data_IF_035425296743
#
_entry.id   IF_035425296743
#
_cell.length_a   1.000
_cell.length_b   1.000
_cell.length_c   1.000
_cell.angle_alpha   90.00
_cell.angle_beta   90.00
_cell.angle_gamma   90.00
#
_symmetry.space_group_name_H-M   'P 1'
#
loop_
_entity.id
_entity.type
_entity.pdbx_description
1 polymer ?
#
# COMPACT_ATOMS: atom_id res chain seq x y z
N UNK A 1 -15.93 -11.94 -56.84
CA UNK A 1 -14.65 -11.16 -57.05
C UNK A 1 -14.31 -10.77 -56.16
N UNK A 2 -13.28 -11.79 -55.03
CA UNK A 2 -11.52 -11.17 -55.52
C UNK A 2 -11.28 -10.18 -54.96
N UNK A 3 -10.19 -9.98 -53.78
CA UNK A 3 -9.05 -10.57 -53.04
C UNK A 3 -8.56 -9.93 -51.57
N UNK A 4 -8.76 -11.17 -50.97
CA UNK A 4 -7.28 -11.68 -50.27
C UNK A 4 -6.05 -10.15 -50.76
N UNK A 5 -5.45 -10.41 -49.45
CA UNK A 5 -3.99 -10.85 -48.96
C UNK A 5 -3.86 -10.85 -47.19
N UNK A 6 -3.73 -11.75 -46.72
CA UNK A 6 -2.98 -11.74 -45.82
C UNK A 6 -1.17 -11.69 -45.95
N UNK A 7 -0.18 -10.80 -45.82
CA UNK A 7 0.98 -11.28 -45.15
C UNK A 7 1.38 -11.27 -44.08
N UNK A 8 1.83 -12.13 -43.43
CA UNK A 8 2.69 -12.46 -42.15
C UNK A 8 3.84 -11.68 -42.19
N UNK A 9 3.73 -10.86 -41.19
CA UNK A 9 4.90 -10.00 -40.57
C UNK A 9 5.19 -10.18 -39.40
N UNK A 10 6.87 -11.30 -39.20
CA UNK A 10 7.40 -11.54 -37.98
C UNK A 10 7.47 -10.58 -37.29
N UNK A 11 7.67 -11.59 -35.35
CA UNK A 11 7.60 -11.30 -34.35
C UNK A 11 9.47 -10.99 -34.30
N UNK A 12 9.58 -8.80 -33.90
CA UNK A 12 10.13 -8.88 -32.98
C UNK A 12 9.03 -7.71 -32.24
N UNK A 13 9.18 -8.46 -30.70
CA UNK A 13 8.50 -8.09 -29.90
C UNK A 13 9.91 -7.95 -28.94
N UNK A 14 10.77 -6.54 -29.55
CA UNK A 14 11.46 -5.55 -28.97
C UNK A 14 10.67 -5.40 -27.72
N UNK A 15 11.34 -5.67 -26.54
CA UNK A 15 10.87 -6.08 -24.91
C UNK A 15 11.44 -4.82 -24.66
N UNK A 16 10.90 -3.45 -25.08
CA UNK A 16 10.93 -1.87 -24.58
C UNK A 16 9.98 -2.19 -23.24
N UNK A 17 10.51 -2.47 -22.47
CA UNK A 17 10.34 -2.15 -20.73
C UNK A 17 9.99 -0.67 -20.70
N UNK A 18 9.84 0.39 -20.91
CA UNK A 18 8.93 1.58 -20.97
C UNK A 18 8.12 1.57 -19.95
N UNK A 19 7.92 1.63 -18.83
CA UNK A 19 7.42 2.18 -17.46
C UNK A 19 7.12 0.26 -16.57
N UNK A 20 7.92 0.56 -15.33
CA UNK A 20 7.85 -0.61 -14.76
C UNK A 20 5.93 -0.85 -14.07
N UNK A 21 5.43 -0.91 -14.94
CA UNK A 21 4.14 -1.80 -14.25
C UNK A 21 4.64 -3.60 -14.25
N UNK A 22 5.01 -3.47 -13.40
CA UNK A 22 4.51 -5.51 -13.12
C UNK A 22 3.32 -5.81 -12.76
N UNK A 23 2.45 -6.52 -13.91
CA UNK A 23 1.58 -7.11 -13.69
C UNK A 23 1.53 -7.99 -12.34
N UNK A 24 1.67 -8.08 -11.53
CA UNK A 24 1.34 -8.98 -10.31
C UNK A 24 0.42 -9.95 -10.99
N UNK A 25 0.58 -10.79 -11.85
CA UNK A 25 -0.15 -11.89 -12.18
C UNK A 25 -0.07 -13.12 -11.25
N UNK A 26 -1.47 -12.77 -10.08
CA UNK A 26 -1.91 -14.55 -9.60
C UNK A 26 -2.33 -15.50 -11.22
N UNK A 27 -1.27 -16.32 -11.51
CA UNK A 27 -1.74 -16.98 -12.57
C UNK A 27 -2.82 -17.60 -13.10
N UNK A 28 -3.65 -17.87 -11.93
CA UNK A 28 -5.05 -18.51 -11.67
C UNK A 28 -6.19 -17.74 -11.64
N UNK A 29 -5.71 -16.49 -11.08
CA UNK A 29 -7.38 -15.89 -10.88
C UNK A 29 -7.02 -14.18 -11.54
N UNK A 30 -8.20 -13.97 -11.86
CA UNK A 30 -8.63 -12.20 -12.36
C UNK A 30 -8.21 -11.46 -11.32
N UNK A 31 -7.31 -10.38 -12.01
CA UNK A 31 -6.91 -9.64 -11.39
C UNK A 31 -7.82 -8.75 -10.57
N UNK A 32 -7.53 -8.49 -9.03
CA UNK A 32 -8.79 -7.57 -8.40
C UNK A 32 -8.10 -5.91 -8.34
N UNK A 33 -8.75 -4.85 -8.78
CA UNK A 33 -8.71 -3.58 -8.36
C UNK A 33 -9.07 -3.66 -6.66
N UNK A 34 -7.87 -2.78 -6.21
CA UNK A 34 -8.24 -2.76 -5.08
C UNK A 34 -8.19 -1.21 -4.28
N UNK A 35 -9.46 -0.82 -3.62
CA UNK A 35 -9.50 0.68 -3.34
C UNK A 35 -9.88 1.16 -1.70
N UNK A 36 -10.10 1.55 -1.50
CA UNK A 36 -10.27 2.20 -0.07
C UNK A 36 -11.53 3.66 -0.36
N UNK A 37 -12.69 3.20 0.26
CA UNK A 37 -13.75 3.94 0.26
C UNK A 37 -14.50 4.52 1.61
N UNK A 38 -14.98 5.20 1.52
CA UNK A 38 -16.13 5.58 2.40
C UNK A 38 -17.75 5.33 2.15
N UNK A 39 -18.81 5.00 2.85
CA UNK A 39 -19.90 5.09 2.27
C UNK A 39 -21.27 6.55 2.52
N UNK A 40 -22.63 6.56 2.12
CA UNK A 40 -22.54 7.72 2.81
C UNK A 40 -23.06 7.45 4.15
N UNK A 41 -23.10 6.95 4.97
CA UNK A 41 -23.04 6.79 6.30
C UNK A 41 -21.74 7.31 7.37
N UNK A 42 -20.89 7.04 6.40
CA UNK A 42 -19.33 7.68 6.98
C UNK A 42 -18.38 6.69 6.94
N UNK A 43 -19.15 5.05 6.86
CA UNK A 43 -18.40 4.21 7.48
C UNK A 43 -17.30 4.25 6.50
N UNK A 44 -16.35 3.32 7.20
CA UNK A 44 -14.93 2.78 6.19
C UNK A 44 -14.37 1.46 5.30
N UNK A 45 -14.26 1.39 4.17
CA UNK A 45 -13.97 0.53 3.32
C UNK A 45 -12.55 -0.10 2.74
N UNK A 46 -12.18 -1.65 3.25
CA UNK A 46 -11.14 -1.93 2.26
C UNK A 46 -12.29 -2.82 1.14
N UNK A 47 -12.24 -2.59 -0.07
CA UNK A 47 -12.74 -3.01 -1.28
C UNK A 47 -11.91 -3.53 -2.37
N UNK A 48 -12.38 -4.89 -2.80
CA UNK A 48 -11.87 -5.50 -4.09
C UNK A 48 -12.96 -5.87 -4.55
N UNK A 49 -12.57 -5.10 -5.98
CA UNK A 49 -13.06 -5.34 -7.49
C UNK A 49 -12.39 -5.96 -8.37
N UNK A 50 -13.37 -7.22 -9.28
CA UNK A 50 -12.84 -7.20 -10.73
C UNK A 50 -12.72 -6.11 -11.45
N UNK A 51 -12.30 -6.38 -12.66
CA UNK A 51 -12.02 -5.67 -14.05
C UNK A 51 -13.68 -5.72 -14.75
N UNK A 52 -14.69 -6.35 -14.13
CA UNK A 52 -15.82 -6.40 -15.19
C UNK A 52 -16.90 -5.94 -14.39
N UNK A 53 -16.15 -4.96 -12.70
CA UNK A 53 -16.83 -4.15 -11.67
C UNK A 53 -17.42 -5.31 -10.60
N UNK A 54 -17.44 -6.06 -11.15
CA UNK A 54 -17.93 -7.22 -9.34
C UNK A 54 -17.26 -6.98 -8.62
N UNK A 55 -18.05 -6.84 -7.68
CA UNK A 55 -17.31 -6.32 -6.70
C UNK A 55 -17.21 -8.05 -5.47
N UNK A 56 -16.24 -8.30 -5.34
CA UNK A 56 -15.98 -9.62 -4.43
C UNK A 56 -15.01 -9.46 -2.94
N UNK A 57 -14.84 -8.00 -2.45
CA UNK A 57 -15.47 -7.90 -0.98
C UNK A 57 -15.42 -6.71 -0.78
N UNK A 58 -16.28 -6.24 0.20
CA UNK A 58 -16.22 -4.95 0.92
C UNK A 58 -16.23 -4.83 2.48
N UNK A 59 -15.23 -4.55 2.99
CA UNK A 59 -14.86 -5.41 4.19
C UNK A 59 -14.54 -3.98 5.09
N UNK A 60 -14.99 -3.76 5.88
CA UNK A 60 -15.53 -2.40 6.89
C UNK A 60 -14.30 -2.43 7.86
N UNK A 61 -13.87 -1.23 7.51
CA UNK A 61 -12.38 -0.79 8.53
C UNK A 61 -12.82 0.54 9.39
N UNK A 62 -12.06 0.01 10.43
CA UNK A 62 -12.13 1.35 11.97
C UNK A 62 -12.03 2.65 11.05
N UNK A 63 -11.12 3.14 10.46
CA UNK A 63 -10.38 4.07 9.71
C UNK A 63 -10.29 4.27 8.21
N UNK A 64 -10.66 5.38 7.44
CA UNK A 64 -10.21 5.80 6.35
C UNK A 64 -8.68 4.99 5.73
N UNK A 65 -8.46 4.68 4.92
CA UNK A 65 -7.70 4.25 4.47
C UNK A 65 -6.91 5.06 3.11
N UNK A 66 -5.66 5.45 2.70
CA UNK A 66 -5.39 5.94 1.92
C UNK A 66 -4.49 5.26 0.90
N UNK A 67 -3.20 4.25 0.86
CA UNK A 67 -2.66 3.72 0.27
C UNK A 67 -2.95 1.82 0.68
N UNK A 68 -1.98 1.10 -0.46
CA UNK A 68 -2.84 -0.04 -0.64
C UNK A 68 -1.31 -1.13 -1.17
N UNK A 69 -0.64 -1.67 -0.24
CA UNK A 69 0.10 -2.33 -0.20
C UNK A 69 0.33 -3.73 -0.56
N UNK A 70 0.38 -4.54 -2.00
CA UNK A 70 0.11 -5.65 -1.92
C UNK A 70 1.45 -6.22 -1.62
N UNK A 71 1.21 -7.55 -1.08
CA UNK A 71 1.92 -8.22 -0.89
C UNK A 71 2.81 -9.46 -1.41
N UNK A 72 4.08 -8.89 -2.47
CA UNK A 72 4.76 -10.04 -3.44
C UNK A 72 4.15 -11.37 -3.57
N UNK A 73 3.80 -12.03 -2.79
CA UNK A 73 4.45 -13.12 -3.26
C UNK A 73 2.78 -13.98 -2.33
N UNK A 74 2.03 -13.11 -1.64
CA UNK A 74 0.79 -14.01 -0.55
C UNK A 74 -0.32 -13.19 -1.00
N UNK A 75 -1.38 -13.60 -1.07
CA UNK A 75 -2.54 -13.35 -1.66
C UNK A 75 -3.14 -11.93 -0.41
N UNK A 76 -2.37 -11.43 0.27
CA UNK A 76 -2.74 -10.38 1.15
C UNK A 76 -2.16 -8.83 1.02
N UNK A 77 -2.99 -7.89 0.87
CA UNK A 77 -3.12 -6.54 0.85
C UNK A 77 -3.10 -5.46 2.44
N UNK A 78 -1.53 -4.96 2.76
CA UNK A 78 -1.98 -3.63 3.85
C UNK A 78 -2.65 -2.44 3.27
N UNK A 79 -4.07 -2.48 3.81
CA UNK A 79 -4.80 -0.75 3.66
C UNK A 79 -4.00 0.19 4.66
N UNK A 80 -3.75 1.15 4.54
CA UNK A 80 -2.98 2.07 4.79
C UNK A 80 -3.61 3.09 5.56
N UNK A 81 -3.61 3.72 7.09
CA UNK A 81 -4.20 4.63 7.37
C UNK A 81 -4.18 5.68 7.25
N UNK A 82 -5.35 6.37 6.76
CA UNK A 82 -4.69 7.91 5.65
C UNK A 82 -4.36 8.99 7.26
N UNK A 83 -3.78 9.68 7.23
CA UNK A 83 -3.46 11.06 8.23
C UNK A 83 -4.60 11.86 8.74
N UNK A 84 -4.99 12.03 9.90
CA UNK A 84 -4.27 10.95 11.26
C UNK A 84 -4.67 10.09 11.15
N UNK A 85 -4.01 8.82 10.98
CA UNK A 85 -4.38 7.71 11.30
C UNK A 85 -3.85 6.65 12.25
N UNK A 86 -4.47 5.74 12.95
CA UNK A 86 -3.93 4.80 13.83
C UNK A 86 -3.58 3.55 13.83
N UNK A 87 -4.63 3.21 12.71
CA UNK A 87 -5.31 1.86 12.24
C UNK A 87 -4.75 1.74 11.14
N UNK A 88 -3.90 0.75 10.44
CA UNK A 88 -3.74 0.02 9.27
C UNK A 88 -4.41 -1.25 9.14
N UNK A 89 -4.72 -2.29 7.77
CA UNK A 89 -5.23 -3.63 7.98
C UNK A 89 -5.03 -4.44 6.75
N UNK A 90 -4.24 -5.39 7.40
CA UNK A 90 -3.96 -6.55 6.61
C UNK A 90 -5.49 -7.83 6.12
N UNK A 91 -5.69 -7.16 4.77
CA UNK A 91 -6.71 -8.12 4.34
C UNK A 91 -6.08 -8.97 3.74
N UNK A 92 -7.15 -10.32 3.70
CA UNK A 92 -7.16 -11.29 2.77
C UNK A 92 -7.75 -10.93 1.23
N UNK A 93 -7.10 -11.15 0.41
CA UNK A 93 -7.61 -10.99 -0.84
C UNK A 93 -8.62 -11.96 -2.00
N UNK A 94 -8.46 -12.90 -1.41
CA UNK A 94 -9.27 -14.02 -1.49
C UNK A 94 -10.62 -13.94 -1.67
N UNK A 95 -11.17 -13.30 0.09
CA UNK A 95 -12.50 -13.28 0.19
C UNK A 95 -12.70 -12.07 1.20
N UNK A 96 -12.43 -11.21 1.11
CA UNK A 96 -11.45 -9.52 1.98
C UNK A 96 -11.55 -10.07 3.35
N UNK A 97 -11.56 -11.19 4.18
CA UNK A 97 -11.24 -11.65 5.35
C UNK A 97 -10.08 -10.11 6.25
N UNK A 98 -10.42 -9.93 7.33
CA UNK A 98 -9.62 -8.83 8.13
C UNK A 98 -8.90 -9.96 9.03
N UNK A 99 -7.55 -10.02 8.44
CA UNK A 99 -6.62 -10.54 8.94
C UNK A 99 -6.01 -10.09 10.37
N UNK A 100 -5.54 -8.62 10.21
CA UNK A 100 -4.67 -7.95 11.24
C UNK A 100 -5.67 -6.38 11.31
N UNK A 101 -5.89 -6.09 12.09
CA UNK A 101 -5.73 -4.79 12.42
C UNK A 101 -4.14 -4.31 13.22
N UNK A 102 -3.56 -3.55 12.23
CA UNK A 102 -2.17 -2.70 12.99
C UNK A 102 -2.31 -1.58 13.46
N UNK A 103 -2.15 -1.33 14.84
CA UNK A 103 -1.77 -0.28 15.24
C UNK A 103 -0.72 0.43 15.15
N UNK A 104 -1.18 1.90 15.00
CA UNK A 104 0.58 2.60 15.46
C UNK A 104 0.97 2.60 16.74
N UNK A 105 2.42 2.98 17.09
CA UNK A 105 2.77 2.98 18.39
C UNK A 105 2.21 4.40 18.84
N UNK A 106 2.32 4.00 20.48
CA UNK A 106 1.80 5.12 20.78
C UNK A 106 2.51 6.21 20.35
N UNK A 107 1.65 7.51 20.50
CA UNK A 107 2.09 8.89 20.33
C UNK A 107 2.89 8.48 18.67
N UNK A 108 1.99 7.81 17.70
CA UNK A 108 2.66 8.07 15.98
C UNK A 108 1.18 8.04 15.72
N UNK A 109 1.23 8.51 14.46
CA UNK A 109 0.22 8.30 13.36
C UNK A 109 0.66 7.76 11.97
N UNK A 110 0.09 6.68 10.67
CA UNK A 110 0.41 6.42 10.02
C UNK A 110 0.55 8.03 8.96
N UNK A 111 1.34 8.07 8.34
CA UNK A 111 0.91 9.02 6.68
C UNK A 111 0.62 8.92 5.65
N UNK A 112 0.12 7.59 5.28
CA UNK A 112 -0.82 7.33 4.26
C UNK A 112 -0.09 6.53 3.62
N UNK A 113 1.26 6.59 3.26
CA UNK A 113 1.80 5.50 2.57
C UNK A 113 2.85 4.37 3.34
N UNK A 114 3.29 4.08 2.45
CA UNK A 114 4.31 2.60 3.09
C UNK A 114 4.79 1.72 1.79
N UNK A 115 6.28 0.97 1.84
CA UNK A 115 6.48 0.16 1.12
C UNK A 115 6.34 -1.22 1.56
N UNK A 116 6.66 -2.29 0.56
CA UNK A 116 7.06 -3.41 1.06
C UNK A 116 8.36 -4.10 0.70
N UNK A 117 9.53 -4.71 1.06
CA UNK A 117 10.66 -5.55 0.69
C UNK A 117 10.33 -6.06 -0.46
N UNK A 118 10.91 -6.29 -1.90
CA UNK A 118 10.71 -7.41 -2.67
C UNK A 118 10.53 -8.71 -2.16
N UNK A 119 11.18 -9.03 -0.80
CA UNK A 119 11.46 -10.48 -0.14
C UNK A 119 10.06 -10.66 0.41
N UNK A 120 8.86 -9.44 0.61
CA UNK A 120 7.52 -9.83 1.70
C UNK A 120 8.23 -9.91 2.84
N UNK A 121 8.81 -9.93 3.40
CA UNK A 121 9.10 -9.83 5.16
C UNK A 121 9.19 -8.57 6.11
N UNK A 122 9.49 -7.68 4.94
CA UNK A 122 9.27 -6.03 5.55
C UNK A 122 8.68 -5.31 5.16
N UNK A 123 7.96 -4.50 5.57
CA UNK A 123 7.30 -3.08 5.46
C UNK A 123 7.43 -2.02 6.21
N UNK A 124 7.53 -0.60 5.67
CA UNK A 124 8.19 0.63 6.18
C UNK A 124 7.30 1.78 5.83
N UNK A 125 6.35 1.95 6.87
CA UNK A 125 5.48 2.77 6.76
C UNK A 125 5.68 3.58 7.11
N UNK A 126 5.39 5.14 6.41
CA UNK A 126 5.76 6.61 6.76
C UNK A 126 4.78 7.20 8.14
N UNK A 127 5.52 7.56 9.36
CA UNK A 127 4.65 7.95 10.26
C UNK A 127 5.50 9.12 11.03
N UNK A 128 4.77 9.64 12.02
CA UNK A 128 5.26 10.82 12.59
C UNK A 128 5.20 10.51 14.20
N UNK A 129 5.94 11.11 14.65
CA UNK A 129 6.31 11.55 16.55
C UNK A 129 5.07 12.60 16.35
N UNK A 130 3.95 12.18 17.28
CA UNK A 130 3.11 13.48 18.08
C UNK A 130 3.97 13.90 19.12
N UNK A 131 4.92 13.35 19.72
CA UNK A 131 5.52 14.20 20.76
C UNK A 131 6.40 14.97 20.48
N UNK A 132 6.97 15.00 19.63
CA UNK A 132 7.80 16.20 18.28
C UNK A 132 7.20 16.01 17.04
N UNK A 133 6.26 16.70 16.55
CA UNK A 133 5.79 17.27 15.66
C UNK A 133 6.50 17.47 14.18
N UNK A 134 7.94 17.71 14.75
CA UNK A 134 9.16 18.08 13.81
C UNK A 134 9.66 16.84 12.80
N UNK A 135 9.11 15.59 13.66
CA UNK A 135 10.11 14.35 13.59
C UNK A 135 9.12 13.40 12.53
N UNK A 136 9.39 13.39 11.36
CA UNK A 136 9.01 12.34 10.65
C UNK A 136 9.86 10.67 10.78
N UNK A 137 8.83 9.73 11.03
CA UNK A 137 9.72 8.71 10.94
C UNK A 137 9.34 7.66 10.02
N UNK A 138 10.20 6.51 10.14
CA UNK A 138 9.19 5.03 9.16
C UNK A 138 9.14 4.04 10.35
N UNK A 139 7.97 3.86 10.49
CA UNK A 139 7.59 2.73 10.86
C UNK A 139 8.25 1.35 10.47
N UNK A 140 8.80 0.30 10.97
CA UNK A 140 9.54 -0.68 10.50
C UNK A 140 8.79 -2.07 11.07
N UNK A 141 8.39 -2.54 9.97
CA UNK A 141 6.97 -3.88 10.56
C UNK A 141 7.62 -5.32 10.18
N UNK A 142 7.81 -6.44 10.53
CA UNK A 142 8.52 -7.63 10.13
C UNK A 142 6.99 -8.27 10.13
N UNK A 143 7.67 -9.14 8.85
CA UNK A 143 6.17 -10.31 8.73
C UNK A 143 6.59 -11.76 9.43
N UNK A 144 6.00 -11.72 10.66
CA UNK A 144 5.73 -12.70 11.24
C UNK A 144 4.71 -13.55 11.63
N UNK A 145 4.66 -15.43 11.49
CA UNK A 145 3.53 -16.03 11.55
C UNK A 145 2.10 -15.57 11.00
N UNK A 146 2.19 -14.81 9.71
CA UNK A 146 1.31 -14.22 8.98
C UNK A 146 0.58 -12.90 9.39
N UNK A 147 1.59 -11.90 10.26
CA UNK A 147 1.14 -10.40 10.71
C UNK A 147 2.54 -9.86 10.56
N UNK A 148 1.94 -8.62 10.76
CA UNK A 148 3.28 -7.86 10.79
C UNK A 148 3.11 -7.21 12.17
N UNK A 149 4.36 -6.85 12.85
CA UNK A 149 4.77 -6.61 13.82
C UNK A 149 5.66 -5.77 14.06
N UNK A 150 5.27 -4.82 14.79
CA UNK A 150 6.67 -3.54 14.77
C UNK A 150 7.80 -4.37 15.58
N UNK A 151 8.87 -3.73 15.03
CA UNK A 151 10.14 -3.91 15.23
C UNK A 151 11.07 -2.64 15.25
N UNK A 152 10.81 -1.62 14.77
CA UNK A 152 12.16 -0.52 14.90
C UNK A 152 11.21 0.96 14.07
N UNK A 153 12.11 1.77 14.54
CA UNK A 153 11.95 3.15 13.88
C UNK A 153 13.12 3.75 13.10
N UNK A 154 12.88 4.11 11.85
CA UNK A 154 13.77 4.58 11.56
C UNK A 154 13.80 6.31 11.33
N UNK A 155 14.49 7.49 11.30
CA UNK A 155 14.44 8.89 11.51
C UNK A 155 14.17 9.16 9.90
N UNK A 156 13.51 10.12 9.97
CA UNK A 156 13.11 10.61 8.10
C UNK A 156 14.34 11.79 7.79
N UNK A 157 14.59 12.00 9.28
CA UNK A 157 15.23 13.70 9.14
C UNK A 157 14.89 14.29 8.68
N UNK A 158 13.30 14.28 8.45
CA UNK A 158 12.72 15.56 8.02
C UNK A 158 11.47 15.70 8.51
N UNK A 159 10.52 16.80 8.27
CA UNK A 159 8.49 16.71 8.88
C UNK A 159 7.95 16.43 7.39
N UNK A 160 6.78 15.50 8.09
CA UNK A 160 5.67 15.08 7.12
C UNK A 160 6.39 14.62 6.12
N UNK A 161 6.88 13.26 6.43
CA UNK A 161 7.16 12.11 5.25
C UNK A 161 6.26 11.61 4.24
N UNK A 162 5.69 12.08 3.69
CA UNK A 162 4.64 12.13 2.07
C UNK A 162 4.58 10.60 1.68
N UNK A 163 6.00 10.77 0.77
CA UNK A 163 6.13 9.55 0.00
C UNK A 163 7.41 8.69 0.94
N UNK A 164 7.43 6.98 0.30
CA UNK A 164 8.52 6.11 0.46
C UNK A 164 8.54 5.35 -0.99
N UNK A 165 9.46 5.17 -1.11
CA UNK A 165 9.81 4.37 -2.34
C UNK A 165 11.17 3.57 -2.33
N UNK A 166 11.56 2.23 -2.99
CA UNK A 166 12.89 1.78 -2.93
C UNK A 166 13.47 2.29 -4.44
N UNK A 167 14.65 2.66 -4.62
CA UNK A 167 15.47 2.98 -5.18
C UNK A 167 15.46 1.83 -6.15
N UNK A 168 15.46 1.34 -7.60
CA UNK A 168 16.12 0.39 -8.58
C UNK A 168 16.60 -0.37 -8.22
N UNK A 169 17.56 -0.08 -7.27
CA UNK A 169 18.82 -0.98 -6.30
C UNK A 169 18.23 -2.05 -5.99
N UNK A 170 16.94 -1.80 -5.25
CA UNK A 170 15.83 -2.59 -4.40
C UNK A 170 16.40 -2.67 -2.67
N UNK A 171 17.73 -1.75 -2.43
CA UNK A 171 18.38 -1.81 -1.04
C UNK A 171 18.08 -0.46 -0.24
N UNK A 172 18.31 0.25 -1.59
CA UNK A 172 18.13 2.05 -0.71
C UNK A 172 16.72 2.56 -0.69
N UNK A 173 16.33 3.00 0.38
CA UNK A 173 14.75 3.84 0.48
C UNK A 173 14.78 4.94 0.18
N UNK A 174 13.99 5.96 -0.32
CA UNK A 174 14.36 7.32 -0.92
C UNK A 174 12.73 7.38 -0.02
N UNK A 175 12.71 8.42 0.72
CA UNK A 175 11.48 9.41 1.85
C UNK A 175 11.42 10.72 0.75
N UNK A 176 10.62 11.15 1.08
CA UNK A 176 9.95 12.41 0.41
C UNK A 176 8.83 13.21 1.63
N UNK A 177 10.07 14.33 2.52
CA UNK A 177 9.51 15.22 3.58
C UNK A 177 9.21 16.13 3.02
N UNK A 178 7.89 16.37 3.57
CA UNK A 178 6.98 17.55 3.01
C UNK A 178 5.84 17.32 3.68
N UNK A 179 6.13 18.12 4.67
CA UNK A 179 4.64 18.80 5.43
C UNK A 179 4.67 20.38 6.19
N UNK A 180 3.59 20.64 7.15
CA UNK A 180 3.75 21.90 7.27
C UNK A 180 3.31 21.47 8.71
N UNK A 181 4.32 22.10 9.56
CA UNK A 181 4.03 22.03 11.21
C UNK A 181 2.95 21.89 11.60
N UNK A 182 1.96 21.09 11.64
CA UNK A 182 0.58 21.46 12.40
C UNK A 182 0.84 20.91 13.83
N UNK A 183 0.64 21.97 14.37
CA UNK A 183 0.41 22.04 15.84
C UNK A 183 -0.73 21.26 16.08
N UNK A 184 -1.13 20.07 16.59
CA UNK A 184 -2.66 19.74 16.97
C UNK A 184 -3.10 20.43 18.46
N UNK A 185 -3.75 21.85 18.10
CA UNK A 185 -3.99 22.11 19.09
C UNK A 185 -4.75 21.05 19.91
N UNK A 186 -4.41 20.67 20.97
CA UNK A 186 -5.26 20.13 22.22
C UNK A 186 -6.84 21.15 22.03
N UNK A 187 -7.96 20.32 21.38
CA UNK A 187 -8.95 20.68 22.07
C UNK A 187 -9.49 20.17 23.14
#
# INVERSE_FOLDING_TARGET
MRRQAMALGSLLLSAFTLGGWTLFRQKDAPPLLLSARDDGEGKHYAVGFRLDGTQVFATQVGQRCHDIINHPDLPIAVFIARRPGTESYLIDLRDGRLLQTIASQPNRHFYGHAVIHRGGEWLYATENDTLDPGRGLLGVYRFVDQRLVHSAEIPTHGIGPHQVSWMPDGETLVVANGGIRTILLKK
#
